data_IF_160387533909
#
_entry.id   IF_160387533909
#
_cell.length_a   1.000
_cell.length_b   1.000
_cell.length_c   1.000
_cell.angle_alpha   90.00
_cell.angle_beta   90.00
_cell.angle_gamma   90.00
#
_symmetry.space_group_name_H-M   'P 1'
#
loop_
_entity.id
_entity.type
_entity.pdbx_description
1 polymer ?
#
# COMPACT_ATOMS: atom_id res chain seq x y z
N UNK A 1 -3.33 -1.01 17.92
CA UNK A 1 -3.70 -1.89 17.06
C UNK A 1 -4.30 -1.20 15.69
N UNK A 2 -3.48 -1.63 14.48
CA UNK A 2 -4.76 -1.65 13.26
C UNK A 2 -4.99 -2.88 12.71
N UNK A 3 -6.62 -2.79 12.50
CA UNK A 3 -7.40 -3.84 12.04
C UNK A 3 -8.51 -3.78 11.42
N UNK A 4 -8.67 -4.74 10.22
CA UNK A 4 -9.79 -4.92 9.52
C UNK A 4 -11.21 -4.86 10.18
N UNK A 5 -11.21 -5.01 11.70
CA UNK A 5 -12.67 -4.98 11.96
C UNK A 5 -12.05 -5.41 13.59
N UNK A 6 -12.38 -4.28 14.91
CA UNK A 6 -12.11 -4.53 16.24
C UNK A 6 -12.81 -6.20 16.89
N UNK A 7 -11.70 -7.01 17.61
CA UNK A 7 -12.52 -7.70 18.14
C UNK A 7 -12.21 -9.15 17.42
N UNK A 8 -11.99 -9.05 16.03
CA UNK A 8 -12.47 -10.23 15.23
C UNK A 8 -11.43 -9.90 13.66
N UNK A 9 -11.53 -8.90 13.71
CA UNK A 9 -10.30 -8.94 12.28
C UNK A 9 -8.91 -9.31 12.21
N UNK A 10 -8.53 -9.30 11.15
CA UNK A 10 -6.84 -9.27 10.82
C UNK A 10 -6.41 -8.40 11.01
N UNK A 11 -4.76 -8.16 11.78
CA UNK A 11 -3.94 -7.22 11.58
C UNK A 11 -4.03 -6.52 10.07
N UNK A 12 -3.21 -5.54 10.20
CA UNK A 12 -3.33 -5.03 9.14
C UNK A 12 -1.89 -5.15 8.44
N UNK A 13 -1.32 -5.96 7.58
CA UNK A 13 0.02 -5.93 6.71
C UNK A 13 0.49 -4.60 5.85
N UNK A 14 1.74 -4.71 6.24
CA UNK A 14 2.69 -3.44 5.85
C UNK A 14 2.69 -2.42 7.25
N UNK A 15 1.90 -2.99 8.06
CA UNK A 15 2.58 -1.95 9.40
C UNK A 15 3.48 -3.25 10.75
N UNK A 16 4.21 -2.22 10.95
CA UNK A 16 5.26 -2.89 11.93
C UNK A 16 4.51 -4.14 13.22
N UNK A 17 5.35 -4.64 13.81
CA UNK A 17 4.82 -5.73 15.08
C UNK A 17 3.31 -6.47 14.91
N UNK A 18 2.89 -6.23 13.72
CA UNK A 18 1.41 -6.81 13.44
C UNK A 18 0.32 -6.13 13.28
N UNK A 19 0.58 -4.87 13.14
CA UNK A 19 -0.04 -3.29 13.61
C UNK A 19 0.02 -3.23 14.54
N UNK A 20 0.91 -3.38 15.66
CA UNK A 20 0.53 -3.12 17.33
C UNK A 20 1.46 -1.87 17.42
N UNK A 21 1.24 -0.75 17.93
CA UNK A 21 1.75 0.19 18.20
C UNK A 21 2.57 0.11 19.33
N UNK A 22 3.83 0.77 19.67
CA UNK A 22 4.63 0.82 20.73
C UNK A 22 3.87 2.09 21.52
N UNK A 23 4.23 2.21 22.52
CA UNK A 23 3.48 3.14 23.87
C UNK A 23 4.70 3.94 23.12
N UNK A 24 4.34 5.26 23.03
CA UNK A 24 5.10 6.76 23.34
C UNK A 24 5.44 7.16 24.67
N UNK A 25 6.02 7.86 24.05
CA UNK A 25 7.23 8.51 25.44
C UNK A 25 5.74 9.61 26.54
N UNK A 26 4.52 9.75 26.07
CA UNK A 26 3.97 10.33 26.70
C UNK A 26 2.37 9.43 27.78
N UNK A 27 3.09 8.56 28.27
CA UNK A 27 2.19 7.71 29.12
C UNK A 27 0.72 7.51 28.84
N UNK A 28 1.21 6.61 27.21
CA UNK A 28 0.31 6.54 26.60
C UNK A 28 -1.14 7.14 25.90
N UNK A 29 -0.62 8.43 26.12
CA UNK A 29 -1.48 9.36 25.29
C UNK A 29 -1.10 9.61 23.61
N UNK A 30 0.72 8.43 23.97
CA UNK A 30 0.62 8.47 22.00
C UNK A 30 1.14 7.29 21.40
N UNK A 31 1.32 6.94 20.40
CA UNK A 31 0.93 5.72 20.18
C UNK A 31 1.67 5.73 18.61
N UNK A 32 3.10 4.98 18.35
CA UNK A 32 3.47 4.73 17.23
C UNK A 32 3.40 3.15 16.50
N UNK A 33 4.23 3.06 15.29
CA UNK A 33 4.68 2.15 14.79
C UNK A 33 6.15 1.73 15.05
N UNK A 34 6.94 2.96 15.38
CA UNK A 34 8.21 3.45 15.16
C UNK A 34 8.71 3.66 14.42
N UNK A 35 10.26 3.71 13.81
CA UNK A 35 10.44 4.69 12.96
C UNK A 35 10.37 3.94 11.35
N UNK A 36 10.28 2.30 11.23
CA UNK A 36 10.07 1.85 9.74
C UNK A 36 8.57 2.34 9.07
N UNK A 37 8.54 3.15 8.07
CA UNK A 37 8.01 3.23 7.00
C UNK A 37 6.70 2.03 7.16
N UNK A 38 5.30 3.12 7.07
CA UNK A 38 4.41 1.79 7.05
C UNK A 38 4.15 2.18 5.24
N UNK A 39 3.70 0.61 4.38
CA UNK A 39 3.26 0.39 3.55
C UNK A 39 1.45 -0.58 3.17
N UNK A 40 0.62 -0.12 3.93
CA UNK A 40 -0.24 -1.00 3.49
C UNK A 40 -1.12 -0.50 2.12
N UNK A 41 -1.80 -1.56 1.84
CA UNK A 41 -2.64 -0.81 0.97
C UNK A 41 -3.50 0.20 1.33
N UNK A 42 -4.00 1.02 0.57
CA UNK A 42 -4.76 2.35 0.33
C UNK A 42 -6.46 1.15 0.69
N UNK A 43 -6.80 2.27 1.99
CA UNK A 43 -7.81 1.19 2.44
C UNK A 43 -8.66 2.37 3.49
N UNK A 44 -10.05 1.97 4.43
CA UNK A 44 -10.35 2.38 5.66
C UNK A 44 -10.18 1.17 6.60
N UNK A 45 -9.43 1.37 7.46
CA UNK A 45 -9.12 0.34 8.68
C UNK A 45 -9.59 0.93 10.22
N UNK A 46 -9.46 0.25 10.90
CA UNK A 46 -9.72 0.59 12.61
C UNK A 46 -8.58 0.60 13.65
N UNK A 47 -8.49 1.67 14.49
CA UNK A 47 -8.25 1.67 15.31
C UNK A 47 -8.57 1.03 16.87
N UNK A 48 -8.00 -0.30 16.84
CA UNK A 48 -8.34 -1.32 17.66
C UNK A 48 -7.69 -1.14 19.31
N UNK A 49 -8.41 -0.75 20.17
CA UNK A 49 -7.43 -0.67 21.77
C UNK A 49 -7.77 -2.00 22.58
N UNK A 50 -7.04 -1.54 23.69
CA UNK A 50 -7.18 -3.06 24.35
C UNK A 50 -6.17 -2.50 25.69
N UNK A 51 -7.00 -2.65 26.84
CA UNK A 51 -6.93 -1.70 28.18
C UNK A 51 -5.16 -2.32 28.55
N UNK A 52 -4.65 -1.26 29.77
CA UNK A 52 -3.03 -1.51 29.63
C UNK A 52 -3.58 -3.20 31.39
N UNK A 53 -3.15 -4.39 31.46
CA UNK A 53 -3.39 -4.89 32.57
C UNK A 53 -4.59 -6.09 32.04
N UNK A 54 -4.82 -5.84 30.77
CA UNK A 54 -5.68 -7.13 29.89
C UNK A 54 -5.22 -8.19 28.95
N UNK A 55 -5.42 -9.00 28.45
CA UNK A 55 -4.93 -9.86 27.71
C UNK A 55 -4.70 -9.03 26.50
N UNK A 56 -3.65 -8.42 25.63
CA UNK A 56 -3.59 -6.96 24.07
C UNK A 56 -2.68 -8.36 23.33
N UNK A 57 -2.61 -9.80 23.43
CA UNK A 57 -1.66 -10.26 22.79
C UNK A 57 -2.19 -10.66 21.09
N UNK A 58 -3.51 -10.68 20.90
CA UNK A 58 -4.43 -10.95 19.56
C UNK A 58 -5.70 -10.08 19.00
N UNK A 59 -5.22 -10.30 18.22
CA UNK A 59 -6.42 -9.30 17.62
C UNK A 59 -7.70 -9.03 18.18
N UNK A 60 -8.22 -10.46 18.18
CA UNK A 60 -9.46 -10.62 19.26
C UNK A 60 -9.29 -10.04 20.28
N UNK A 61 -8.22 -9.51 21.14
CA UNK A 61 -8.16 -8.78 22.74
C UNK A 61 -8.63 -7.23 22.31
N UNK A 62 -8.57 -7.05 21.15
CA UNK A 62 -8.54 -5.21 20.92
C UNK A 62 -9.94 -5.14 20.27
N UNK A 63 -11.14 -5.42 21.35
CA UNK A 63 -12.65 -4.95 20.71
C UNK A 63 -12.87 -4.06 20.82
N UNK A 64 -12.89 -2.94 21.28
CA UNK A 64 -13.23 -1.20 21.37
C UNK A 64 -12.30 -0.90 20.15
N UNK A 65 -13.32 -0.13 18.97
CA UNK A 65 -12.69 1.02 17.98
C UNK A 65 -12.81 2.01 18.60
N UNK A 66 -11.67 2.40 18.60
CA UNK A 66 -11.23 4.32 19.04
C UNK A 66 -11.19 4.92 18.06
N UNK A 67 -11.45 4.73 16.54
CA UNK A 67 -11.58 5.46 15.60
C UNK A 67 -11.01 4.49 14.36
N UNK A 68 -10.78 5.38 12.99
CA UNK A 68 -10.84 4.81 11.55
C UNK A 68 -9.93 5.84 11.02
N UNK A 69 -8.39 4.20 10.46
CA UNK A 69 -7.78 5.29 9.98
C UNK A 69 -7.71 4.61 8.63
N UNK A 70 -7.52 5.97 7.55
CA UNK A 70 -8.39 5.88 6.06
C UNK A 70 -6.56 6.60 5.48
N UNK A 71 -6.38 5.09 4.62
CA UNK A 71 -4.82 5.09 3.82
C UNK A 71 -4.95 5.67 2.35
N UNK A 72 -4.63 6.65 1.91
CA UNK A 72 -4.74 6.98 0.20
C UNK A 72 -3.54 6.18 -0.19
N UNK A 73 -4.22 5.68 -1.28
CA UNK A 73 -3.17 4.97 -2.20
C UNK A 73 -4.50 3.71 -2.89
N UNK A 74 -3.45 2.90 -3.87
CA UNK A 74 -4.12 1.85 -4.59
C UNK A 74 -4.76 1.08 -3.59
N UNK A 75 -5.97 0.29 -4.18
CA UNK A 75 -6.77 -1.30 -3.23
C UNK A 75 -5.60 -2.10 -3.91
N UNK A 76 -5.15 -3.20 -2.98
CA UNK A 76 -3.78 -4.66 -3.13
C UNK A 76 -4.60 -5.56 -4.14
N UNK A 77 -3.41 -5.63 -5.03
CA UNK A 77 -3.70 -7.57 -5.84
C UNK A 77 -4.05 -7.08 -7.39
N UNK A 78 -3.65 -5.85 -7.93
CA UNK A 78 -3.72 -5.59 -9.45
C UNK A 78 -2.59 -6.63 -9.83
N UNK A 79 -3.04 -7.19 -11.02
CA UNK A 79 -1.96 -7.92 -11.88
C UNK A 79 -2.06 -7.27 -13.32
N UNK A 80 -1.21 -6.44 -13.76
CA UNK A 80 -1.35 -5.89 -15.16
C UNK A 80 -0.38 -6.86 -16.25
N UNK A 81 -0.44 -7.15 -17.50
CA UNK A 81 0.44 -7.31 -18.22
C UNK A 81 0.38 -6.58 -19.63
N UNK A 82 1.92 -6.31 -20.04
CA UNK A 82 1.79 -5.44 -21.14
C UNK A 82 3.04 -6.36 -22.12
N UNK A 83 2.41 -6.25 -24.12
CA UNK A 83 3.51 -6.66 -25.00
C UNK A 83 4.63 -5.78 -24.97
N UNK A 84 5.57 -6.97 -25.52
CA UNK A 84 7.10 -5.87 -25.65
C UNK A 84 6.56 -5.35 -26.99
N UNK A 85 6.73 -4.01 -27.29
CA UNK A 85 7.10 -3.64 -28.07
C UNK A 85 5.34 -2.90 -28.36
N UNK A 86 4.50 -2.69 -27.11
CA UNK A 86 3.05 -2.53 -27.28
C UNK A 86 3.17 -1.27 -26.57
N UNK A 87 1.94 -0.14 -26.55
CA UNK A 87 1.50 0.67 -25.93
C UNK A 87 1.11 0.25 -24.74
N UNK A 88 1.76 0.53 -23.33
CA UNK A 88 1.44 -0.33 -22.05
C UNK A 88 0.74 1.40 -21.29
N UNK A 89 -0.62 1.10 -20.90
CA UNK A 89 -1.28 1.89 -20.44
C UNK A 89 -2.26 1.14 -19.33
N UNK A 90 -2.22 1.38 -18.39
CA UNK A 90 -3.05 0.39 -17.36
C UNK A 90 -4.45 1.15 -16.48
N UNK A 91 -5.38 0.87 -17.06
CA UNK A 91 -7.08 1.69 -16.70
C UNK A 91 -7.51 0.52 -15.20
N UNK A 92 -8.69 1.52 -14.70
CA UNK A 92 -9.52 0.58 -13.44
C UNK A 92 -8.68 0.59 -12.28
N UNK A 93 -7.81 1.44 -12.11
CA UNK A 93 -7.07 0.67 -10.62
C UNK A 93 -7.84 1.51 -9.70
N UNK A 94 -8.39 0.71 -8.60
CA UNK A 94 -9.14 1.06 -7.63
C UNK A 94 -8.49 1.17 -6.13
N UNK A 95 -9.22 2.27 -5.78
CA UNK A 95 -8.15 2.49 -4.38
C UNK A 95 -9.21 3.57 -3.37
N UNK A 96 -8.12 4.09 -2.28
CA UNK A 96 -8.96 5.21 -1.66
C UNK A 96 -7.99 6.37 -1.79
N UNK A 97 -9.18 7.13 -2.12
CA UNK A 97 -7.85 8.93 -2.84
C UNK A 97 -7.14 8.78 -3.30
N UNK A 98 -7.71 8.11 -4.58
CA UNK A 98 -6.54 8.58 -5.56
C UNK A 98 -6.95 9.85 -6.56
N UNK A 99 -5.47 10.45 -7.15
CA UNK A 99 -5.55 11.31 -7.54
C UNK A 99 -4.92 11.56 -8.45
N UNK A 100 -4.67 12.45 -9.76
CA UNK A 100 -4.35 12.65 -10.47
C UNK A 100 -2.51 13.07 -10.22
N UNK A 101 -1.85 12.42 -10.90
CA UNK A 101 -0.27 13.11 -10.45
C UNK A 101 0.72 11.85 -9.46
N UNK A 102 -1.03 10.93 -8.58
CA UNK A 102 -0.24 9.63 -8.38
C UNK A 102 0.91 8.96 -9.24
N UNK A 103 1.45 8.09 -8.46
CA UNK A 103 2.83 7.51 -9.31
C UNK A 103 2.76 6.15 -8.38
N UNK A 104 3.20 5.01 -9.53
CA UNK A 104 3.44 3.55 -9.14
C UNK A 104 5.01 3.36 -9.93
N UNK A 105 5.55 2.83 -9.30
CA UNK A 105 6.74 2.56 -10.40
C UNK A 105 7.06 0.77 -10.02
N UNK A 106 7.58 0.15 -11.72
CA UNK A 106 7.77 -1.29 -11.98
C UNK A 106 9.15 -1.19 -11.15
N UNK A 107 9.08 -2.60 -10.36
CA UNK A 107 10.27 -2.89 -9.86
C UNK A 107 10.16 -4.31 -9.57
N UNK A 108 11.42 -5.17 -9.45
CA UNK A 108 11.37 -6.87 -9.52
C UNK A 108 10.83 -7.23 -8.25
N UNK A 109 11.52 -6.22 -6.80
CA UNK A 109 10.87 -6.49 -5.86
C UNK A 109 10.68 -5.16 -5.25
N UNK A 110 9.42 -4.90 -4.58
CA UNK A 110 8.45 -3.74 -4.29
C UNK A 110 9.44 -2.77 -3.23
N UNK A 111 9.91 -1.89 -3.52
CA UNK A 111 10.82 -1.00 -2.53
C UNK A 111 12.54 -1.10 -2.66
N UNK A 112 12.76 -1.83 -4.00
CA UNK A 112 14.41 -2.17 -3.72
C UNK A 112 14.34 -2.19 -5.25
N UNK A 113 16.11 -2.08 -5.45
CA UNK A 113 16.39 -2.06 -6.81
C UNK A 113 16.56 -0.89 -7.88
N UNK A 114 16.93 -1.21 -8.73
CA UNK A 114 17.05 0.16 -10.14
C UNK A 114 15.66 -0.22 -11.06
N UNK A 115 15.54 0.79 -11.61
CA UNK A 115 14.73 0.54 -12.67
C UNK A 115 14.57 -0.23 -13.55
N UNK A 116 13.56 -0.88 -14.15
CA UNK A 116 13.83 -1.78 -14.85
C UNK A 116 13.95 -1.48 -16.36
N UNK A 117 15.19 -1.77 -17.18
CA UNK A 117 15.47 -1.80 -18.21
C UNK A 117 14.59 -2.02 -19.31
N UNK A 118 14.64 -0.74 -20.13
CA UNK A 118 13.44 -1.08 -21.41
C UNK A 118 11.87 -0.74 -21.02
N UNK A 119 11.60 -0.36 -19.67
CA UNK A 119 10.32 0.46 -19.62
C UNK A 119 10.26 2.06 -19.75
N UNK A 120 9.43 2.27 -20.45
CA UNK A 120 9.13 4.09 -20.38
C UNK A 120 9.61 4.62 -18.85
N UNK A 121 10.09 5.82 -19.22
CA UNK A 121 10.33 6.58 -17.53
C UNK A 121 10.42 6.29 -16.37
N UNK A 122 11.91 5.25 -16.75
CA UNK A 122 12.38 4.52 -16.13
C UNK A 122 11.40 3.43 -15.29
N UNK A 123 10.22 3.33 -15.57
CA UNK A 123 8.79 2.17 -15.43
C UNK A 123 8.36 3.28 -14.30
N UNK A 124 8.14 4.22 -13.67
CA UNK A 124 7.41 5.15 -13.12
C UNK A 124 6.13 5.66 -14.33
N UNK A 125 4.98 4.96 -13.47
CA UNK A 125 3.70 5.93 -14.30
C UNK A 125 2.86 6.39 -13.85
N UNK A 126 2.35 7.81 -14.37
CA UNK A 126 1.97 8.52 -13.40
C UNK A 126 0.24 8.66 -13.40
N UNK A 127 -0.63 8.67 -12.91
CA UNK A 127 -2.05 8.70 -12.57
C UNK A 127 -2.46 9.65 -13.53
N UNK A 128 -3.46 9.84 -14.09
CA UNK A 128 -4.67 10.57 -14.75
C UNK A 128 -5.74 9.92 -14.29
N UNK A 129 -7.35 10.54 -15.02
CA UNK A 129 -8.59 10.63 -15.11
C UNK A 129 -8.88 10.06 -13.64
N UNK A 130 -8.76 10.97 -12.69
CA UNK A 130 -8.85 10.67 -11.65
C UNK A 130 -8.38 10.27 -10.65
N UNK A 131 -7.24 9.64 -10.87
CA UNK A 131 -5.85 8.56 -10.32
C UNK A 131 -6.40 7.06 -10.56
N UNK A 132 -6.83 6.77 -11.54
CA UNK A 132 -7.26 5.43 -11.84
C UNK A 132 -6.41 5.05 -13.09
N UNK A 133 -6.20 6.14 -13.58
CA UNK A 133 -5.26 5.39 -15.03
C UNK A 133 -3.62 5.65 -14.84
N UNK A 134 -3.11 4.67 -15.29
CA UNK A 134 -1.70 4.99 -14.86
C UNK A 134 -1.02 4.85 -16.22
N UNK A 135 0.05 5.69 -16.88
CA UNK A 135 0.72 5.56 -17.79
C UNK A 135 2.37 6.07 -17.57
N UNK A 136 3.55 5.03 -18.37
CA UNK A 136 4.64 5.50 -18.10
C UNK A 136 5.28 6.84 -19.13
N UNK A 137 4.50 7.82 -19.69
CA UNK A 137 4.69 8.73 -20.71
C UNK A 137 3.49 9.30 -21.59
N UNK A 138 3.24 10.72 -21.67
CA UNK A 138 2.06 11.34 -22.75
C UNK A 138 2.70 11.07 -24.08
N UNK A 139 4.25 10.38 -24.45
CA UNK A 139 4.54 10.94 -25.76
C UNK A 139 5.10 9.32 -26.16
N UNK A 140 5.53 8.51 -24.92
CA UNK A 140 6.12 6.86 -25.33
C UNK A 140 5.51 6.03 -24.10
N UNK A 141 4.47 5.69 -24.61
CA UNK A 141 4.29 4.07 -23.64
C UNK A 141 4.56 3.03 -24.52
N UNK A 142 5.86 3.25 -25.22
CA UNK A 142 5.85 1.66 -25.69
C UNK A 142 7.22 0.65 -24.99
N UNK A 143 6.58 -0.53 -24.51
CA UNK A 143 7.83 -1.41 -23.51
C UNK A 143 9.34 -1.94 -24.52
N UNK A 144 9.83 -2.08 -24.32
CA UNK A 144 11.03 -2.58 -24.96
C UNK A 144 12.12 -3.34 -23.90
N UNK A 145 11.52 -3.63 -23.14
CA UNK A 145 11.85 -4.29 -22.06
C UNK A 145 11.44 -6.28 -22.25
N UNK A 146 12.79 -6.97 -22.07
CA UNK A 146 12.59 -8.24 -22.08
C UNK A 146 11.67 -8.96 -21.29
N UNK A 147 10.17 -10.05 -21.63
CA UNK A 147 9.85 -10.62 -21.04
C UNK A 147 10.18 -11.00 -19.77
N UNK A 148 9.43 -10.50 -18.93
CA UNK A 148 9.55 -10.79 -16.99
C UNK A 148 8.13 -11.10 -16.25
N UNK A 149 7.56 -11.68 -15.47
CA UNK A 149 6.78 -11.29 -14.53
C UNK A 149 7.02 -10.79 -13.05
N UNK A 150 6.62 -9.53 -13.14
CA UNK A 150 7.11 -8.74 -11.71
C UNK A 150 5.76 -8.71 -10.52
N UNK A 151 6.38 -9.80 -9.72
CA UNK A 151 4.93 -10.08 -8.59
C UNK A 151 5.79 -9.67 -7.38
N UNK A 152 4.52 -9.25 -6.73
CA UNK A 152 4.76 -8.64 -4.66
C UNK A 152 4.50 -10.30 -4.65
N UNK A 153 5.77 -11.05 -3.99
CA UNK A 153 5.66 -12.19 -3.42
C UNK A 153 5.17 -12.21 -1.39
#
# INVERSE_FOLDING_TARGET
MVLTACGGGLPIDGFPNGAKTTTGALQGREHSWGEAKIFPFGGDYFLCWCAKGATCLEASDHRKQLGTLRVPGPAGNFMRACGTFEACTWTGFTGTDLNDGDRIMLLRTCGEGPAIPGFPNAGIAVASGGGADYAFGTTDNIVRAGGAEYAHT
#
